data_IF_580576231963
#
_entry.id   IF_580576231963
#
_cell.length_a   1.000
_cell.length_b   1.000
_cell.length_c   1.000
_cell.angle_alpha   90.00
_cell.angle_beta   90.00
_cell.angle_gamma   90.00
#
_symmetry.space_group_name_H-M   'P 1'
#
loop_
_entity.id
_entity.type
_entity.pdbx_description
1 polymer ?
#
# COMPACT_ATOMS: atom_id res chain seq x y z
N UNK A 1 7.63 12.17 -27.32
CA UNK A 1 7.04 10.48 -27.80
C UNK A 1 7.52 9.86 -26.53
N UNK A 2 7.28 9.50 -25.44
CA UNK A 2 7.99 8.31 -24.78
C UNK A 2 7.49 7.11 -25.05
N UNK A 3 8.75 6.66 -25.62
CA UNK A 3 8.41 5.27 -26.27
C UNK A 3 7.96 3.90 -25.25
N UNK A 4 6.84 3.82 -25.16
CA UNK A 4 6.18 3.06 -23.88
C UNK A 4 6.91 1.23 -24.07
N UNK A 5 7.51 0.98 -24.22
CA UNK A 5 8.59 -0.06 -23.55
C UNK A 5 8.38 -0.32 -22.24
N UNK A 6 6.97 -1.14 -21.73
CA UNK A 6 7.17 -1.08 -20.21
C UNK A 6 8.16 -2.16 -20.14
N UNK A 7 9.34 -1.74 -19.51
CA UNK A 7 10.60 -2.76 -18.71
C UNK A 7 10.05 -4.02 -18.19
N UNK A 8 10.00 -5.33 -18.66
CA UNK A 8 9.34 -5.97 -18.16
C UNK A 8 10.40 -6.15 -16.77
N UNK A 9 10.35 -6.04 -15.79
CA UNK A 9 10.61 -6.01 -14.65
C UNK A 9 10.81 -7.36 -14.45
N UNK A 10 12.47 -7.95 -14.20
CA UNK A 10 12.57 -9.12 -13.80
C UNK A 10 12.41 -9.79 -12.48
N UNK A 11 11.77 -10.55 -12.58
CA UNK A 11 10.43 -11.18 -11.64
C UNK A 11 10.98 -12.75 -11.28
N UNK A 12 11.39 -12.46 -9.75
CA UNK A 12 11.41 -13.99 -8.69
C UNK A 12 10.29 -14.36 -8.36
N UNK A 13 10.06 -15.22 -7.69
CA UNK A 13 9.08 -15.88 -7.14
C UNK A 13 9.51 -16.25 -5.75
N UNK A 14 8.60 -16.33 -4.62
CA UNK A 14 9.02 -16.69 -3.06
C UNK A 14 8.02 -17.31 -2.41
N UNK A 15 8.23 -18.95 -2.00
CA UNK A 15 6.87 -19.06 -1.39
C UNK A 15 8.42 -19.05 0.28
N UNK A 16 7.85 -18.71 1.13
CA UNK A 16 7.86 -18.28 2.55
C UNK A 16 8.33 -19.69 3.19
N UNK A 17 6.88 -20.01 3.19
CA UNK A 17 6.41 -21.70 3.73
C UNK A 17 7.29 -22.72 3.15
N UNK A 18 8.02 -22.73 2.13
CA UNK A 18 8.79 -23.84 1.26
C UNK A 18 9.94 -23.46 1.06
N UNK A 19 10.37 -22.26 0.82
CA UNK A 19 11.98 -22.29 0.49
C UNK A 19 12.86 -21.34 1.23
N UNK A 20 13.82 -21.17 1.47
CA UNK A 20 14.66 -20.36 1.67
C UNK A 20 14.53 -18.79 1.27
N UNK A 21 14.59 -17.94 1.77
CA UNK A 21 14.44 -16.16 1.48
C UNK A 21 15.62 -16.65 -0.01
N UNK A 22 15.33 -15.55 -1.15
CA UNK A 22 16.07 -15.73 -2.41
C UNK A 22 17.28 -14.55 -1.66
N UNK A 23 18.68 -14.89 -2.36
CA UNK A 23 20.13 -14.43 -2.33
C UNK A 23 19.53 -12.81 -2.76
N UNK A 24 20.67 -12.21 -2.46
CA UNK A 24 20.75 -10.73 -2.87
C UNK A 24 20.75 -10.88 -4.71
N UNK A 25 19.93 -10.47 -5.33
CA UNK A 25 20.42 -10.49 -6.58
C UNK A 25 21.99 -9.61 -7.44
N UNK A 26 22.02 -10.71 -8.15
CA UNK A 26 23.51 -10.10 -8.72
C UNK A 26 23.10 -9.14 -10.11
N UNK A 27 23.97 -8.31 -10.14
CA UNK A 27 23.38 -7.09 -11.18
C UNK A 27 22.13 -7.45 -12.37
N UNK A 28 21.52 -6.84 -12.32
CA UNK A 28 20.00 -7.33 -13.40
C UNK A 28 19.72 -8.83 -13.61
N UNK A 29 19.82 -9.67 -12.16
CA UNK A 29 19.11 -11.11 -12.32
C UNK A 29 17.64 -10.78 -12.31
N UNK A 30 17.45 -10.05 -11.45
CA UNK A 30 16.34 -10.09 -11.07
C UNK A 30 15.71 -8.17 -10.17
N UNK A 31 14.88 -7.77 -9.95
CA UNK A 31 14.49 -6.38 -9.54
C UNK A 31 13.50 -6.59 -8.75
N UNK A 32 12.34 -7.60 -8.91
CA UNK A 32 11.49 -7.63 -8.22
C UNK A 32 11.42 -9.35 -7.78
N UNK A 33 11.10 -9.15 -6.28
CA UNK A 33 10.62 -10.51 -5.56
C UNK A 33 9.41 -10.39 -5.02
N UNK A 34 8.18 -11.56 -5.57
CA UNK A 34 7.25 -11.74 -5.29
C UNK A 34 6.81 -12.75 -5.05
N UNK A 35 5.91 -12.87 -3.79
CA UNK A 35 5.50 -13.58 -3.05
C UNK A 35 3.76 -13.87 -2.80
N UNK A 36 3.33 -15.11 -3.51
CA UNK A 36 1.51 -14.96 -3.45
C UNK A 36 1.27 -15.55 -1.77
N UNK A 37 0.63 -14.56 -1.57
CA UNK A 37 -0.06 -14.49 -0.35
C UNK A 37 -0.89 -15.88 -0.08
N UNK A 38 -1.21 -16.67 -0.06
CA UNK A 38 -2.27 -17.80 -0.11
C UNK A 38 -2.72 -17.87 1.44
N UNK A 39 -2.10 -17.79 2.69
CA UNK A 39 -2.36 -17.84 3.80
C UNK A 39 -2.64 -16.52 4.49
N UNK A 40 -2.81 -15.81 5.81
CA UNK A 40 -2.05 -15.00 6.58
C UNK A 40 -1.08 -15.02 7.24
N UNK A 41 -0.57 -16.32 7.31
CA UNK A 41 0.63 -17.04 8.01
C UNK A 41 1.85 -16.02 7.19
N UNK A 42 1.76 -16.15 5.72
CA UNK A 42 2.91 -15.96 4.48
C UNK A 42 2.53 -14.88 5.07
N UNK A 43 2.10 -13.25 5.66
CA UNK A 43 2.50 -11.86 5.54
C UNK A 43 3.61 -11.95 6.97
N UNK A 44 3.25 -13.03 8.00
CA UNK A 44 3.94 -13.12 9.38
C UNK A 44 5.68 -13.39 8.86
N UNK A 45 5.82 -14.74 7.72
CA UNK A 45 7.07 -15.17 7.47
C UNK A 45 8.06 -14.35 6.96
N UNK A 46 6.96 -13.08 5.73
CA UNK A 46 7.86 -12.45 4.63
C UNK A 46 8.02 -10.85 5.86
N UNK A 47 7.63 -10.66 6.68
CA UNK A 47 7.92 -9.70 7.80
C UNK A 47 8.66 -9.59 8.60
N UNK A 48 8.94 -10.82 9.06
CA UNK A 48 9.75 -11.81 9.89
C UNK A 48 11.41 -11.84 9.38
N UNK A 49 11.34 -12.04 8.05
CA UNK A 49 12.31 -12.15 7.08
C UNK A 49 13.08 -10.53 7.11
N UNK A 50 12.42 -9.60 6.48
CA UNK A 50 12.45 -8.19 5.98
C UNK A 50 12.87 -7.76 7.82
N UNK A 51 12.33 -7.92 8.40
CA UNK A 51 13.08 -7.56 10.07
C UNK A 51 13.70 -7.82 10.25
N UNK A 52 14.93 -9.20 9.78
CA UNK A 52 16.48 -9.21 9.95
C UNK A 52 17.35 -8.10 9.81
N UNK A 53 16.87 -6.95 8.46
CA UNK A 53 17.62 -6.45 7.98
C UNK A 53 18.39 -7.01 6.88
N UNK A 54 18.20 -8.07 7.09
CA UNK A 54 19.53 -8.97 5.67
C UNK A 54 18.78 -9.15 4.36
N UNK A 55 18.21 -8.22 3.92
CA UNK A 55 17.62 -8.11 2.84
C UNK A 55 18.04 -6.84 1.47
N UNK A 56 18.09 -7.25 0.09
CA UNK A 56 18.51 -6.37 -0.54
C UNK A 56 17.41 -4.99 -0.98
N UNK A 57 16.16 -5.22 -0.41
CA UNK A 57 14.83 -4.85 -0.69
C UNK A 57 14.88 -2.87 -0.34
N UNK A 58 14.41 -1.90 -1.64
CA UNK A 58 14.19 -0.58 -0.57
C UNK A 58 12.65 0.09 -0.77
N UNK A 59 11.67 -1.57 -1.25
CA UNK A 59 10.23 -0.91 -1.02
C UNK A 59 9.66 -2.37 -0.88
N UNK A 60 8.64 -2.12 0.01
CA UNK A 60 7.61 -3.27 -0.07
C UNK A 60 6.33 -3.09 -0.66
N UNK A 61 5.84 -3.77 -1.16
CA UNK A 61 4.07 -3.45 -1.80
C UNK A 61 3.48 -4.56 -1.25
N UNK A 62 2.13 -3.92 -0.67
CA UNK A 62 1.25 -5.56 -0.40
C UNK A 62 0.37 -5.08 -1.30
N UNK A 63 0.00 -5.72 -2.19
CA UNK A 63 -1.24 -6.33 -2.70
C UNK A 63 -2.36 -7.53 -2.83
N UNK A 64 -3.51 -7.12 -2.11
CA UNK A 64 -4.16 -6.09 -1.22
C UNK A 64 -4.63 -5.96 0.00
N UNK A 65 -4.69 -5.05 0.80
CA UNK A 65 -4.77 -5.45 2.53
C UNK A 65 -6.07 -5.60 2.36
N UNK A 66 -7.16 -5.22 1.01
CA UNK A 66 -8.76 -6.13 1.08
C UNK A 66 -8.38 -7.54 1.02
N UNK A 67 -7.85 -8.36 0.59
CA UNK A 67 -7.63 -9.47 0.26
C UNK A 67 -6.50 -10.22 1.08
N UNK A 68 -6.00 -9.73 2.12
CA UNK A 68 -4.77 -9.82 3.25
C UNK A 68 -6.22 -9.75 4.03
N UNK A 69 -6.79 -9.04 4.25
CA UNK A 69 -7.78 -9.02 5.19
C UNK A 69 -8.75 -10.37 5.41
N UNK A 70 -8.93 -11.03 3.80
CA UNK A 70 -9.75 -11.80 3.79
C UNK A 70 -8.83 -13.30 4.41
N UNK A 71 -7.92 -13.34 3.65
CA UNK A 71 -6.87 -14.58 4.83
C UNK A 71 -7.09 -14.39 5.80
N UNK A 72 -7.02 -13.48 6.94
CA UNK A 72 -6.86 -12.83 7.93
C UNK A 72 -8.06 -13.95 8.66
N UNK A 73 -9.65 -13.61 8.07
CA UNK A 73 -10.64 -13.88 8.26
C UNK A 73 -10.70 -15.51 7.99
N UNK A 74 -10.26 -16.23 6.92
CA UNK A 74 -10.09 -17.12 7.13
C UNK A 74 -9.29 -17.80 8.10
N UNK A 75 -8.19 -17.34 8.42
CA UNK A 75 -7.55 -18.09 9.57
C UNK A 75 -8.06 -17.98 11.08
N UNK A 76 -9.18 -17.06 11.03
CA UNK A 76 -9.68 -16.72 12.34
C UNK A 76 -11.13 -17.30 12.88
N UNK A 77 -11.55 -17.92 12.01
CA UNK A 77 -13.39 -18.10 11.74
C UNK A 77 -13.39 -19.47 10.69
N UNK A 78 -12.08 -19.59 9.33
CA UNK A 78 -12.59 -20.92 8.45
C UNK A 78 -14.08 -20.13 7.68
N UNK A 79 -14.43 -21.30 7.20
CA UNK A 79 -15.81 -20.88 6.52
C UNK A 79 -16.94 -20.70 7.55
N UNK A 80 -16.80 -20.35 8.79
CA UNK A 80 -17.82 -19.80 9.97
C UNK A 80 -17.83 -18.46 9.59
N UNK A 81 -19.20 -17.68 10.09
CA UNK A 81 -19.34 -16.37 10.75
C UNK A 81 -18.29 -15.83 12.03
N UNK A 82 -17.74 -14.96 12.29
CA UNK A 82 -17.34 -14.35 12.70
C UNK A 82 -18.23 -14.22 14.28
N UNK A 83 -17.94 -13.97 15.15
CA UNK A 83 -18.27 -13.88 16.77
C UNK A 83 -17.96 -12.27 16.72
N UNK A 84 -18.85 -12.08 18.20
CA UNK A 84 -17.55 -10.73 18.18
C UNK A 84 -16.14 -10.51 18.67
N UNK A 85 -16.09 -11.37 19.17
CA UNK A 85 -14.80 -11.61 19.82
C UNK A 85 -13.63 -11.94 18.67
N UNK A 86 -14.08 -12.73 17.46
CA UNK A 86 -13.40 -13.21 16.34
C UNK A 86 -13.44 -12.20 15.20
N UNK A 87 -13.88 -10.91 15.57
CA UNK A 87 -14.29 -9.90 15.00
C UNK A 87 -12.89 -8.82 15.44
N UNK A 88 -12.89 -8.71 16.94
CA UNK A 88 -11.67 -8.05 17.45
C UNK A 88 -10.71 -9.03 17.14
N UNK A 89 -10.31 -10.02 17.40
CA UNK A 89 -8.98 -10.19 17.21
C UNK A 89 -8.48 -10.37 15.52
N UNK A 90 -9.65 -10.37 14.52
CA UNK A 90 -9.50 -9.87 13.07
C UNK A 90 -8.63 -8.46 13.06
N UNK A 91 -9.36 -7.67 13.78
CA UNK A 91 -8.80 -5.89 13.97
C UNK A 91 -7.61 -5.79 14.19
N UNK A 92 -7.52 -6.41 15.52
CA UNK A 92 -5.99 -6.55 15.97
C UNK A 92 -4.59 -7.09 15.34
N UNK A 93 -5.11 -8.32 14.48
CA UNK A 93 -3.76 -8.83 13.67
C UNK A 93 -3.75 -7.74 12.33
N UNK A 94 -5.33 -7.39 11.90
CA UNK A 94 -4.71 -6.33 10.72
C UNK A 94 -4.10 -5.09 10.64
N UNK A 95 -4.64 -4.32 12.02
CA UNK A 95 -3.95 -3.07 12.59
C UNK A 95 -2.30 -3.19 12.98
N UNK A 96 -2.02 -4.97 13.81
CA UNK A 96 -0.63 -5.11 14.11
C UNK A 96 0.28 -5.36 12.49
N UNK A 97 -0.27 -6.00 11.64
CA UNK A 97 0.51 -6.31 10.24
C UNK A 97 0.64 -4.93 9.72
N UNK A 98 -0.23 -4.19 9.37
CA UNK A 98 -0.20 -2.30 8.97
C UNK A 98 1.16 -2.05 10.07
N UNK A 99 0.77 -2.11 10.89
CA UNK A 99 2.23 -1.15 12.13
C UNK A 99 3.17 -1.70 11.64
N UNK A 100 3.15 -2.93 11.83
CA UNK A 100 5.03 -3.72 11.50
C UNK A 100 5.11 -3.21 10.19
N UNK A 101 4.40 -4.06 9.11
CA UNK A 101 4.94 -3.26 7.74
C UNK A 101 5.43 -1.74 7.93
N UNK A 102 4.87 -0.64 8.36
CA UNK A 102 4.90 0.70 7.87
C UNK A 102 6.26 1.01 8.96
N UNK A 103 6.84 -0.06 9.79
CA UNK A 103 7.60 0.44 11.19
C UNK A 103 8.65 -0.41 10.43
N UNK A 104 8.68 -0.58 9.27
CA UNK A 104 10.07 -1.42 8.45
C UNK A 104 10.92 -0.41 8.10
N UNK A 105 10.09 0.61 7.83
CA UNK A 105 10.71 2.30 7.44
C UNK A 105 11.71 3.05 8.88
N UNK A 106 11.86 2.44 9.67
CA UNK A 106 12.93 3.10 10.81
C UNK A 106 13.91 1.27 11.53
N UNK A 107 13.83 0.71 10.34
CA UNK A 107 15.04 -0.37 10.98
C UNK A 107 16.01 -0.09 10.51
N UNK A 108 16.90 -0.29 12.31
CA UNK A 108 18.43 0.35 12.50
C UNK A 108 19.44 0.04 11.64
N UNK A 109 19.15 -1.07 11.26
CA UNK A 109 20.21 -1.54 10.00
C UNK A 109 20.17 -1.25 8.44
N UNK A 110 18.69 -1.74 8.18
CA UNK A 110 18.45 -2.02 6.83
C UNK A 110 16.71 -1.34 6.69
N UNK A 111 16.55 0.32 6.78
CA UNK A 111 15.14 1.13 6.58
C UNK A 111 14.70 0.60 4.99
N UNK A 112 13.51 0.13 5.34
CA UNK A 112 12.89 0.37 4.00
C UNK A 112 12.17 1.49 3.73
N UNK A 113 12.59 2.11 2.15
CA UNK A 113 12.42 3.32 2.06
C UNK A 113 11.20 3.87 2.00
N UNK A 114 10.28 3.19 1.53
CA UNK A 114 9.24 2.75 0.80
C UNK A 114 8.33 1.70 1.34
N UNK A 115 6.86 1.71 1.99
CA UNK A 115 5.91 0.47 2.23
C UNK A 115 4.76 0.95 1.88
N UNK A 116 3.87 0.48 0.74
CA UNK A 116 3.06 0.85 -0.15
C UNK A 116 1.91 0.00 0.37
N UNK A 117 0.92 0.21 1.08
CA UNK A 117 -0.42 -0.84 0.57
C UNK A 117 -1.28 -0.49 -0.47
N UNK A 118 -1.53 -1.19 -1.43
CA UNK A 118 -3.16 -1.37 -1.81
C UNK A 118 -4.69 -1.45 -1.46
N UNK A 119 -5.80 -1.08 -1.36
CA UNK A 119 -6.42 -1.41 -1.52
C UNK A 119 -7.99 -1.16 -2.68
N UNK A 120 -8.72 -2.23 -2.57
CA UNK A 120 -10.04 -1.73 -3.15
C UNK A 120 -10.67 -0.62 -2.72
N UNK A 121 -11.06 -0.13 -3.36
CA UNK A 121 -12.02 1.16 -2.98
C UNK A 121 -13.72 0.33 -2.90
N UNK A 122 -14.29 1.02 -1.83
CA UNK A 122 -16.10 1.09 -1.69
C UNK A 122 -16.33 2.35 -1.62
N UNK A 123 -17.84 2.43 -1.76
CA UNK A 123 -18.89 3.35 -0.84
C UNK A 123 -19.88 3.18 -0.31
N UNK A 124 -19.57 3.45 0.90
CA UNK A 124 -20.25 3.62 2.22
C UNK A 124 -21.03 5.28 2.56
N UNK A 125 -22.12 5.00 2.49
CA UNK A 125 -22.81 6.45 2.75
C UNK A 125 -22.57 7.39 2.38
N UNK A 126 -22.04 7.61 1.17
CA UNK A 126 -21.38 8.77 0.36
C UNK A 126 -20.11 8.54 0.32
N UNK A 127 -19.46 7.90 1.26
CA UNK A 127 -17.71 7.87 1.34
C UNK A 127 -17.03 7.11 0.43
N UNK A 128 -16.33 7.12 -0.07
CA UNK A 128 -15.10 6.46 -0.88
C UNK A 128 -13.90 6.42 -0.38
N UNK A 129 -13.80 4.93 0.20
CA UNK A 129 -12.53 4.67 1.31
C UNK A 129 -12.06 3.47 0.68
N UNK A 130 -10.76 2.57 1.51
CA UNK A 130 -10.55 1.62 1.52
C UNK A 130 -11.45 0.53 1.29
N UNK A 131 -11.61 -0.47 1.11
CA UNK A 131 -12.64 -1.53 1.20
C UNK A 131 -11.99 -2.31 1.98
N UNK A 132 -11.87 -2.33 3.40
CA UNK A 132 -11.32 -2.67 4.81
C UNK A 132 -12.69 -2.50 5.42
N UNK A 133 -12.78 -4.27 6.18
CA UNK A 133 -13.80 -4.01 7.01
C UNK A 133 -13.66 -3.82 8.48
N UNK A 134 -14.25 -2.98 8.93
CA UNK A 134 -14.43 -2.57 10.91
C UNK A 134 -13.72 -0.65 10.95
N UNK A 135 -13.14 -0.98 12.18
CA UNK A 135 -12.58 0.65 12.53
C UNK A 135 -11.21 0.50 11.67
N UNK A 136 -10.68 -0.15 11.07
CA UNK A 136 -9.16 -0.39 10.24
C UNK A 136 -9.34 0.63 9.33
N UNK A 137 -10.66 0.55 8.50
CA UNK A 137 -11.07 1.67 7.73
C UNK A 137 -11.30 2.77 7.91
N UNK A 138 -11.23 3.17 8.99
CA UNK A 138 -11.46 4.82 9.43
C UNK A 138 -10.29 5.27 9.88
N UNK A 139 -9.48 4.06 11.00
CA UNK A 139 -7.91 4.76 11.21
C UNK A 139 -6.44 4.15 10.85
N UNK A 140 -6.81 3.69 9.63
CA UNK A 140 -6.00 3.47 8.51
C UNK A 140 -5.10 4.84 8.25
N UNK A 141 -6.02 5.75 7.79
CA UNK A 141 -5.17 7.23 7.46
C UNK A 141 -4.41 7.68 8.39
N UNK A 142 -4.46 7.20 9.48
CA UNK A 142 -3.67 7.57 10.82
C UNK A 142 -2.56 6.84 10.72
N UNK A 143 -2.16 5.36 10.42
CA UNK A 143 -1.02 5.03 10.20
C UNK A 143 0.38 5.35 9.29
N UNK A 144 -0.30 6.00 7.89
CA UNK A 144 0.12 6.03 6.73
C UNK A 144 0.68 7.92 6.45
N UNK A 145 1.36 8.07 5.85
CA UNK A 145 2.10 9.53 5.85
C UNK A 145 1.12 10.22 4.30
N UNK A 146 1.28 9.16 3.12
CA UNK A 146 0.30 9.56 2.43
C UNK A 146 -1.24 8.84 2.19
N UNK A 147 -2.22 8.75 2.02
CA UNK A 147 -3.45 8.28 1.31
C UNK A 147 -3.56 8.93 0.23
N UNK A 148 -3.99 8.03 -1.39
CA UNK A 148 -4.20 8.72 -2.23
C UNK A 148 -5.35 8.21 -2.78
N UNK A 149 -6.34 8.16 -3.44
CA UNK A 149 -7.22 7.52 -4.18
C UNK A 149 -7.10 7.78 -6.14
N UNK A 150 -6.56 6.59 -6.69
CA UNK A 150 -6.34 6.45 -7.79
C UNK A 150 -7.34 6.09 -8.67
N UNK A 151 -7.63 6.75 -9.68
CA UNK A 151 -8.46 6.63 -10.50
C UNK A 151 -7.99 6.90 -12.28
N UNK A 152 -9.27 6.79 -13.38
CA UNK A 152 -8.21 7.26 -15.23
C UNK A 152 -9.36 8.20 -14.95
N UNK A 153 -8.79 9.36 -15.59
CA UNK A 153 -9.91 10.27 -16.50
C UNK A 153 -9.23 10.34 -17.63
N UNK A 154 -10.87 10.24 -18.51
CA UNK A 154 -10.44 10.12 -19.74
C UNK A 154 -10.34 11.58 -20.14
N UNK A 155 -10.03 12.10 -21.02
CA UNK A 155 -9.30 13.54 -21.80
C UNK A 155 -9.25 13.15 -22.96
N UNK A 156 -9.13 14.59 -24.21
CA UNK A 156 -9.38 14.16 -24.90
C UNK A 156 -7.97 13.79 -26.42
N UNK A 157 -6.63 13.50 -25.37
CA UNK A 157 -5.18 13.41 -25.80
C UNK A 157 -5.46 12.02 -24.91
N UNK A 158 -6.63 11.44 -24.40
CA UNK A 158 -6.51 9.77 -24.36
C UNK A 158 -6.80 9.62 -22.67
N UNK A 159 -6.76 8.29 -22.03
CA UNK A 159 -7.03 8.22 -20.59
C UNK A 159 -5.51 8.61 -19.68
N UNK A 160 -5.54 9.50 -18.97
CA UNK A 160 -4.82 9.75 -18.02
C UNK A 160 -4.99 8.91 -16.36
N UNK A 161 -3.73 8.65 -15.84
CA UNK A 161 -4.06 8.20 -14.54
C UNK A 161 -3.58 9.54 -13.14
N UNK A 162 -4.95 9.59 -12.60
CA UNK A 162 -4.92 10.49 -11.53
C UNK A 162 -4.88 10.07 -10.16
N UNK A 163 -3.95 10.46 -9.14
CA UNK A 163 -4.08 10.09 -7.75
C UNK A 163 -4.48 11.49 -6.97
N UNK A 164 -5.44 11.24 -6.79
CA UNK A 164 -6.21 12.84 -5.31
C UNK A 164 -5.01 12.53 -4.18
N UNK A 165 -5.11 13.49 -3.76
CA UNK A 165 -3.92 13.47 -2.65
C UNK A 165 -4.69 14.45 -1.47
N UNK A 166 -5.44 15.05 -1.95
CA UNK A 166 -6.14 15.77 -0.68
C UNK A 166 -7.89 15.25 -0.68
N UNK A 167 -8.48 15.49 0.53
CA UNK A 167 -9.78 15.36 0.69
C UNK A 167 -10.56 16.13 -0.47
N UNK A 168 -11.55 15.36 -1.43
CA UNK A 168 -12.36 16.08 -2.03
C UNK A 168 -13.81 15.06 -2.35
N UNK A 169 -14.93 16.33 -2.07
CA UNK A 169 -16.23 16.02 -2.61
C UNK A 169 -16.94 16.64 -4.21
N UNK A 170 -17.65 15.67 -4.23
CA UNK A 170 -17.87 15.89 -5.78
C UNK A 170 -19.01 16.65 -6.01
N UNK A 171 -18.74 17.56 -7.18
CA UNK A 171 -19.90 18.77 -7.21
C UNK A 171 -20.72 18.16 -7.61
N UNK A 172 -20.90 17.34 -8.36
CA UNK A 172 -22.77 16.50 -8.67
C UNK A 172 -23.10 15.33 -7.76
N UNK A 173 -24.40 15.23 -7.66
CA UNK A 173 -25.27 14.48 -6.92
C UNK A 173 -24.96 12.35 -7.32
N UNK A 174 -24.61 12.05 -6.45
CA UNK A 174 -24.65 11.81 -5.15
C UNK A 174 -23.44 12.69 -4.60
N UNK A 175 -22.89 13.36 -3.61
CA UNK A 175 -21.92 14.24 -3.59
C UNK A 175 -21.03 13.48 -2.69
N UNK A 176 -20.69 12.70 -3.40
CA UNK A 176 -19.62 11.24 -2.86
C UNK A 176 -18.01 12.33 -2.30
N UNK A 177 -17.40 11.60 -0.90
CA UNK A 177 -16.75 12.13 -0.33
C UNK A 177 -15.17 11.24 -0.47
N UNK A 178 -14.27 11.93 -1.47
CA UNK A 178 -12.94 10.94 -1.53
C UNK A 178 -11.98 10.89 0.12
N UNK A 179 -11.71 10.07 0.39
CA UNK A 179 -10.93 9.94 1.37
C UNK A 179 -9.66 9.63 0.75
N UNK A 180 -8.12 10.97 1.34
CA UNK A 180 -7.26 10.89 0.92
C UNK A 180 -6.57 12.16 1.53
N UNK A 181 -5.19 12.00 2.11
CA UNK A 181 -4.17 12.84 3.08
C UNK A 181 -2.81 12.86 2.57
N UNK A 182 -2.19 14.30 2.90
CA UNK A 182 -0.77 14.07 2.30
C UNK A 182 -0.59 14.63 3.91
N UNK A 183 0.00 13.53 4.73
CA UNK A 183 0.44 14.66 5.86
C UNK A 183 1.11 15.64 6.11
N UNK A 184 2.66 16.10 5.32
CA UNK A 184 3.36 16.80 5.24
C UNK A 184 3.20 17.73 4.60
N UNK A 185 2.08 18.34 3.56
CA UNK A 185 1.69 18.72 2.25
C UNK A 185 2.55 19.10 1.53
N UNK A 186 3.65 18.38 1.63
CA UNK A 186 4.82 18.65 0.45
C UNK A 186 4.53 18.70 -0.72
N UNK A 187 3.57 17.80 -1.20
CA UNK A 187 3.52 17.01 -2.47
C UNK A 187 1.88 17.99 -3.19
N UNK A 188 1.05 18.18 -1.72
CA UNK A 188 -0.22 19.20 -2.18
C UNK A 188 0.61 20.73 -2.53
N UNK A 189 1.87 21.07 -1.88
CA UNK A 189 2.20 22.41 -2.27
C UNK A 189 2.56 22.18 -3.62
N UNK A 190 3.15 21.16 -4.34
CA UNK A 190 3.79 21.14 -5.60
C UNK A 190 2.80 20.93 -6.65
N UNK A 191 1.98 19.39 -6.16
CA UNK A 191 0.72 19.31 -7.71
C UNK A 191 -0.76 19.66 -7.28
N UNK A 192 -1.16 20.42 -6.28
CA UNK A 192 -2.17 20.81 -5.70
C UNK A 192 -3.01 19.48 -4.86
N UNK A 193 -4.15 19.13 -5.76
CA UNK A 193 -4.82 18.49 -5.06
C UNK A 193 -4.61 16.58 -6.30
N UNK A 194 -4.50 17.04 -7.17
CA UNK A 194 -4.41 15.94 -7.65
C UNK A 194 -2.71 15.65 -8.66
N UNK A 195 -2.15 14.74 -8.39
CA UNK A 195 -0.60 14.06 -9.41
C UNK A 195 -1.18 13.56 -10.52
N UNK A 196 -0.96 13.75 -11.66
CA UNK A 196 -1.34 13.19 -12.82
C UNK A 196 0.01 12.37 -13.37
N UNK A 197 -0.20 11.11 -13.63
CA UNK A 197 0.91 9.52 -13.74
C UNK A 197 1.66 9.95 -12.75
N UNK A 198 1.08 8.89 -11.73
CA UNK A 198 1.70 9.45 -10.48
C UNK A 198 3.30 8.64 -10.25
N UNK A 199 4.67 9.02 -10.42
CA UNK A 199 5.48 8.29 -10.04
C UNK A 199 5.89 8.32 -8.70
N UNK A 200 5.84 7.08 -8.11
CA UNK A 200 6.36 6.90 -6.50
C UNK A 200 7.87 7.15 -6.17
N UNK A 201 8.76 7.02 -7.06
CA UNK A 201 10.10 7.26 -6.80
C UNK A 201 10.16 8.83 -6.46
N UNK A 202 9.29 9.63 -7.54
CA UNK A 202 9.45 11.33 -7.96
C UNK A 202 8.72 11.55 -6.69
N UNK A 203 7.68 10.82 -6.38
CA UNK A 203 6.93 11.52 -5.32
C UNK A 203 7.67 11.59 -3.82
N UNK A 204 8.00 10.05 -3.60
CA UNK A 204 8.83 10.31 -2.50
C UNK A 204 10.24 10.70 -2.26
N UNK A 205 11.12 11.63 -3.37
CA UNK A 205 12.06 12.48 -3.62
C UNK A 205 11.49 13.71 -3.08
N UNK A 206 10.58 14.00 -3.81
CA UNK A 206 9.87 15.43 -3.17
C UNK A 206 9.51 15.62 -2.04
N UNK A 207 9.54 14.44 -1.19
CA UNK A 207 9.12 14.87 0.30
C UNK A 207 10.16 14.62 0.91
N UNK A 208 11.62 13.85 0.92
CA UNK A 208 12.35 13.97 1.35
C UNK A 208 13.33 15.76 1.33
N UNK A 209 12.90 16.11 -0.03
CA UNK A 209 13.30 17.61 -0.12
C UNK A 209 12.57 18.31 0.79
N UNK A 210 11.60 18.60 0.63
CA UNK A 210 10.52 19.53 1.59
C UNK A 210 10.67 19.20 3.01
N UNK A 211 10.95 18.52 3.58
CA UNK A 211 10.87 17.84 4.73
C UNK A 211 12.79 18.31 5.49
N UNK A 212 13.73 18.63 4.79
CA UNK A 212 14.88 19.32 4.61
C UNK A 212 14.84 20.66 4.76
N UNK A 213 14.42 21.02 4.19
CA UNK A 213 14.13 22.50 4.03
C UNK A 213 13.17 23.54 4.90
N UNK A 214 12.29 22.17 5.81
CA UNK A 214 11.23 23.22 6.68
C UNK A 214 12.02 22.92 8.42
#
# INVERSE_FOLDING_TARGET
MVDGKATRQKLITWDPAKTEPPPAPVDGEWEVCYVAVQDFHTMSLVFDWLNTGRHPFRSVVIDSLTEVQKRCKDQVAGLATLSDREWGDLLIKMEHLVRYYRDLVFHPQHPIECVTFLALTEEKKGIMKPAIQGALSISLPGYVDLEGYLFVEETADGPVRKLLITPFTSANPPHTQYQAKDRTHVLTVKYGSFVSNPDIEEMLKIKEEGETNG
#
